data_IF_731497045372
#
_entry.id   IF_731497045372
#
_cell.length_a   1.000
_cell.length_b   1.000
_cell.length_c   1.000
_cell.angle_alpha   90.00
_cell.angle_beta   90.00
_cell.angle_gamma   90.00
#
_symmetry.space_group_name_H-M   'P 1'
#
loop_
_entity.id
_entity.type
_entity.pdbx_description
1 polymer ?
#
# COMPACT_ATOMS: atom_id res chain seq x y z
N UNK A 1 -19.55 -8.32 17.61
CA UNK A 1 -18.62 -7.90 16.74
C UNK A 1 -18.89 -8.21 15.11
N UNK A 2 -18.62 -7.24 14.29
CA UNK A 2 -18.99 -7.81 12.49
C UNK A 2 -17.93 -8.43 12.32
N UNK A 3 -18.50 -10.05 11.81
CA UNK A 3 -18.19 -11.31 11.49
C UNK A 3 -17.27 -10.49 9.72
N UNK A 4 -17.23 -9.37 9.38
CA UNK A 4 -17.10 -9.02 8.14
C UNK A 4 -15.52 -9.72 7.74
N UNK A 5 -14.64 -10.36 8.04
CA UNK A 5 -13.57 -10.71 7.91
C UNK A 5 -13.40 -11.98 7.93
N UNK A 6 -14.84 -13.24 8.24
CA UNK A 6 -14.72 -14.05 8.57
C UNK A 6 -14.50 -14.98 6.96
N UNK A 7 -14.08 -16.19 7.21
CA UNK A 7 -13.58 -16.65 5.66
C UNK A 7 -13.89 -15.97 3.91
N UNK A 8 -13.19 -14.31 4.35
CA UNK A 8 -13.20 -14.03 3.33
C UNK A 8 -11.37 -14.21 2.85
N UNK A 9 -11.26 -14.41 1.71
CA UNK A 9 -10.24 -14.33 0.64
C UNK A 9 -9.31 -12.91 0.74
N UNK A 10 -8.43 -12.33 1.83
CA UNK A 10 -7.53 -11.38 1.38
C UNK A 10 -5.99 -11.54 0.80
N UNK A 11 -5.69 -10.57 0.00
CA UNK A 11 -4.37 -10.59 -0.46
C UNK A 11 -3.67 -9.24 0.07
N UNK A 12 -2.66 -10.11 0.22
CA UNK A 12 -1.79 -8.60 0.90
C UNK A 12 -0.08 -8.50 0.19
N UNK A 13 0.08 -7.88 -0.45
CA UNK A 13 1.35 -6.92 -0.53
C UNK A 13 1.95 -6.75 0.13
N UNK A 14 3.39 -6.78 0.23
CA UNK A 14 4.54 -6.46 1.09
C UNK A 14 4.46 -7.03 2.47
N UNK A 15 4.02 -7.84 2.58
CA UNK A 15 3.31 -8.91 3.95
C UNK A 15 4.26 -9.07 4.99
N UNK A 16 5.72 -9.36 4.63
CA UNK A 16 6.65 -9.69 5.28
C UNK A 16 6.93 -8.77 5.93
N UNK A 17 6.40 -7.41 6.08
CA UNK A 17 7.30 -6.85 6.90
C UNK A 17 6.38 -5.32 7.31
N UNK A 18 6.21 -4.35 8.56
CA UNK A 18 5.65 -3.30 8.70
C UNK A 18 4.08 -3.69 8.79
N UNK A 19 3.55 -2.49 8.04
CA UNK A 19 1.82 -2.17 8.14
C UNK A 19 1.73 -3.84 7.54
N UNK A 20 1.81 -4.18 6.63
CA UNK A 20 1.46 -5.47 5.65
C UNK A 20 1.61 -6.29 6.62
N UNK A 21 2.56 -6.92 7.33
CA UNK A 21 2.67 -8.14 8.30
C UNK A 21 1.96 -7.86 9.42
N UNK A 22 1.76 -6.40 10.11
CA UNK A 22 0.33 -6.27 11.00
C UNK A 22 -1.18 -6.62 10.68
N UNK A 23 -1.29 -5.91 9.16
CA UNK A 23 -2.44 -6.47 8.76
C UNK A 23 -2.26 -8.02 8.98
N UNK A 24 -1.67 -8.93 8.37
CA UNK A 24 -1.86 -10.14 8.10
C UNK A 24 -1.87 -11.01 9.35
N UNK A 25 -1.08 -9.95 10.42
CA UNK A 25 -1.44 -10.98 11.72
C UNK A 25 -3.04 -10.53 12.32
N UNK A 26 -3.53 -9.72 12.42
CA UNK A 26 -5.02 -9.27 12.50
C UNK A 26 -6.12 -9.67 11.95
N UNK A 27 -5.68 -9.65 10.38
CA UNK A 27 -6.64 -10.24 9.65
C UNK A 27 -7.25 -11.80 9.93
N UNK A 28 -5.62 -12.54 10.44
CA UNK A 28 -5.83 -13.78 10.12
C UNK A 28 -6.52 -14.17 11.66
N UNK A 29 -6.41 -13.05 12.92
CA UNK A 29 -6.85 -13.59 14.06
C UNK A 29 -8.72 -13.04 13.95
N UNK A 30 -8.89 -12.58 12.89
CA UNK A 30 -10.46 -12.35 12.22
C UNK A 30 -10.72 -13.53 11.81
N UNK A 31 -10.17 -14.29 11.44
CA UNK A 31 -10.72 -15.60 10.57
C UNK A 31 -11.03 -15.09 8.93
N UNK A 32 -9.68 -14.26 8.72
CA UNK A 32 -10.11 -13.93 6.93
C UNK A 32 -8.74 -15.08 6.80
N UNK A 33 -8.98 -15.72 5.24
CA UNK A 33 -7.71 -16.12 4.36
C UNK A 33 -6.87 -15.87 4.03
N UNK A 34 -5.45 -15.33 3.93
CA UNK A 34 -4.87 -14.53 3.76
C UNK A 34 -3.92 -14.83 2.63
N UNK A 35 -3.71 -14.68 1.29
CA UNK A 35 -2.86 -14.86 0.62
C UNK A 35 -1.64 -13.82 1.03
N UNK A 36 0.03 -14.41 1.32
CA UNK A 36 0.60 -13.30 1.88
C UNK A 36 1.97 -12.91 0.90
N UNK A 37 1.92 -12.35 0.15
CA UNK A 37 2.58 -12.04 -1.12
C UNK A 37 3.76 -10.85 -0.73
N UNK A 38 5.49 -11.02 -1.06
CA UNK A 38 6.39 -10.13 -0.80
C UNK A 38 7.35 -11.15 -2.10
N UNK A 39 8.67 -10.58 -1.78
CA UNK A 39 9.97 -11.10 -2.23
C UNK A 39 10.40 -12.08 -1.77
N UNK A 40 10.54 -12.15 -0.45
CA UNK A 40 11.50 -13.10 0.41
C UNK A 40 10.15 -14.00 0.72
N UNK A 41 10.12 -15.48 0.22
CA UNK A 41 9.27 -16.33 0.12
C UNK A 41 9.77 -16.80 1.89
N UNK A 42 10.87 -16.94 2.06
CA UNK A 42 11.36 -17.51 3.84
C UNK A 42 10.53 -16.84 4.90
N UNK A 43 10.83 -15.11 4.76
CA UNK A 43 10.25 -14.67 5.92
C UNK A 43 8.30 -14.91 5.47
N UNK A 44 7.74 -15.14 4.46
CA UNK A 44 6.33 -15.17 4.43
C UNK A 44 5.76 -16.92 4.77
N UNK A 45 6.95 -17.46 4.69
CA UNK A 45 6.65 -19.06 5.24
C UNK A 45 6.79 -18.66 6.59
N UNK A 46 8.12 -18.01 7.02
CA UNK A 46 8.25 -17.67 8.98
C UNK A 46 6.56 -17.20 9.40
N UNK A 47 6.27 -15.79 8.87
CA UNK A 47 5.24 -15.64 9.29
C UNK A 47 3.98 -16.80 8.99
N UNK A 48 3.68 -16.83 8.16
CA UNK A 48 2.53 -18.24 8.01
C UNK A 48 2.45 -18.98 9.06
N UNK A 49 3.47 -19.33 9.15
CA UNK A 49 3.43 -20.57 10.32
C UNK A 49 3.13 -20.08 12.22
N UNK A 50 3.09 -19.04 12.09
CA UNK A 50 2.69 -18.17 13.23
C UNK A 50 1.12 -17.66 13.34
N UNK A 51 1.01 -17.67 12.12
CA UNK A 51 -0.80 -17.63 12.06
C UNK A 51 -1.77 -18.63 12.70
N UNK A 52 -3.06 -17.85 13.62
CA UNK A 52 -3.98 -19.04 13.22
C UNK A 52 -4.57 -19.76 12.26
N UNK A 53 -4.73 -21.22 12.71
CA UNK A 53 -5.65 -22.05 10.60
C UNK A 53 -4.56 -21.61 9.47
N UNK A 54 -2.95 -21.89 10.23
CA UNK A 54 -2.17 -21.93 9.09
C UNK A 54 -2.39 -22.48 7.89
N UNK A 55 -3.35 -23.88 7.86
CA UNK A 55 -3.14 -24.76 6.08
C UNK A 55 -4.31 -23.52 5.50
N UNK A 56 -5.12 -22.47 6.21
CA UNK A 56 -6.53 -21.91 5.45
C UNK A 56 -5.30 -20.48 4.44
N UNK A 57 -3.86 -20.13 4.86
CA UNK A 57 -3.66 -19.48 4.19
C UNK A 57 -2.50 -19.88 2.72
N UNK A 58 -2.38 -18.84 2.36
CA UNK A 58 -1.43 -19.28 0.92
C UNK A 58 -0.37 -18.12 1.24
N UNK A 59 1.00 -18.59 0.49
CA UNK A 59 2.20 -17.85 0.01
C UNK A 59 2.20 -17.99 -1.66
N UNK A 60 2.17 -16.49 -1.96
CA UNK A 60 2.59 -16.33 -3.85
C UNK A 60 3.56 -14.80 -3.17
N UNK A 61 4.95 -15.94 -3.91
CA UNK A 61 6.10 -15.37 -3.73
C UNK A 61 5.88 -13.92 -4.97
N UNK A 62 6.67 -13.10 -4.76
CA UNK A 62 6.03 -11.99 -5.33
C UNK A 62 6.42 -10.55 -5.74
N UNK A 63 7.42 -10.41 -6.72
CA UNK A 63 7.84 -8.97 -7.35
C UNK A 63 7.05 -8.25 -7.88
N UNK A 64 6.38 -7.33 -7.29
CA UNK A 64 5.30 -6.21 -7.60
C UNK A 64 6.01 -4.99 -8.88
N UNK A 65 7.12 -4.69 -9.06
CA UNK A 65 7.74 -4.56 -9.74
C UNK A 65 8.87 -4.95 -11.27
N UNK A 66 7.78 -6.36 -11.09
CA UNK A 66 8.66 -7.07 -12.53
C UNK A 66 7.00 -7.67 -13.18
N UNK A 67 7.06 -7.23 -14.13
CA UNK A 67 5.44 -7.61 -15.05
C UNK A 67 5.89 -9.21 -15.44
N UNK A 68 6.66 -9.74 -15.46
CA UNK A 68 7.06 -11.10 -15.93
C UNK A 68 6.60 -12.03 -15.17
N UNK A 69 6.88 -11.94 -13.80
CA UNK A 69 6.66 -12.30 -12.69
C UNK A 69 4.98 -12.27 -12.26
N UNK A 70 4.67 -10.72 -12.53
CA UNK A 70 3.39 -11.15 -12.37
C UNK A 70 2.36 -11.79 -12.96
N UNK A 71 2.84 -11.38 -14.61
CA UNK A 71 1.99 -12.15 -15.17
C UNK A 71 2.06 -14.18 -15.28
N UNK A 72 2.87 -14.25 -14.72
CA UNK A 72 3.52 -15.98 -14.07
C UNK A 72 2.87 -16.48 -13.03
N UNK A 73 2.86 -15.65 -12.03
CA UNK A 73 1.70 -15.66 -10.69
C UNK A 73 0.30 -15.53 -11.26
N UNK A 74 -0.28 -14.99 -12.09
CA UNK A 74 -1.17 -14.42 -12.45
C UNK A 74 -2.22 -15.67 -13.49
N UNK A 75 -1.30 -16.14 -14.29
CA UNK A 75 -1.35 -17.37 -14.95
C UNK A 75 -1.70 -18.89 -13.73
N UNK A 76 -0.69 -18.83 -12.80
CA UNK A 76 -0.39 -20.03 -12.46
C UNK A 76 -0.81 -20.71 -11.25
N UNK A 77 -1.70 -19.29 -10.62
CA UNK A 77 -2.37 -18.75 -9.79
C UNK A 77 -4.38 -18.41 -9.70
N UNK A 78 -4.35 -18.55 -11.07
CA UNK A 78 -5.86 -17.48 -11.61
C UNK A 78 -6.90 -18.13 -11.06
N UNK A 79 -7.43 -19.74 -10.19
CA UNK A 79 -8.15 -19.90 -9.15
C UNK A 79 -8.44 -19.05 -8.02
N UNK A 80 -7.14 -18.98 -7.60
CA UNK A 80 -7.01 -18.38 -6.53
C UNK A 80 -7.28 -16.75 -6.26
N UNK A 81 -6.42 -16.01 -7.51
CA UNK A 81 -6.67 -14.64 -7.46
C UNK A 81 -8.59 -14.15 -8.00
N UNK A 82 -9.01 -15.12 -8.98
CA UNK A 82 -10.32 -14.82 -9.16
C UNK A 82 -11.24 -14.97 -7.60
N UNK A 83 -10.90 -15.55 -6.74
CA UNK A 83 -11.41 -15.85 -5.73
C UNK A 83 -11.28 -14.84 -4.11
N UNK A 84 -10.63 -13.47 -4.12
CA UNK A 84 -10.27 -12.97 -3.68
C UNK A 84 -11.05 -11.92 -3.58
N UNK A 85 -11.58 -11.52 -2.17
CA UNK A 85 -12.83 -10.84 -1.52
C UNK A 85 -12.06 -9.38 -1.41
N UNK A 86 -10.33 -9.15 -0.88
CA UNK A 86 -9.96 -8.06 -0.39
C UNK A 86 -8.64 -8.13 -0.81
N UNK A 87 -8.09 -6.90 -1.63
CA UNK A 87 -6.88 -6.78 -2.00
C UNK A 87 -6.18 -5.84 -1.55
N UNK A 88 -5.52 -6.05 -0.84
CA UNK A 88 -4.46 -4.84 -0.16
C UNK A 88 -3.28 -4.26 -0.76
N UNK A 89 -3.16 -3.76 -1.46
CA UNK A 89 -1.78 -2.86 -2.00
C UNK A 89 -1.08 -2.39 -0.96
N UNK A 90 0.10 -3.08 -0.41
CA UNK A 90 0.58 -2.16 0.84
C UNK A 90 2.05 -2.55 0.12
N UNK A 91 2.73 -2.73 -0.56
CA UNK A 91 3.99 -2.90 -1.22
C UNK A 91 4.20 -1.73 -2.26
N UNK A 92 5.56 -1.25 -1.44
CA UNK A 92 5.70 -0.23 -1.72
C UNK A 92 7.30 0.50 -1.32
N UNK A 93 8.19 1.93 -1.99
CA UNK A 93 9.76 1.88 -1.97
C UNK A 93 9.11 3.18 -1.56
N UNK A 94 10.54 3.88 -0.73
CA UNK A 94 10.38 4.99 -0.89
C UNK A 94 11.62 5.91 -1.31
N UNK A 95 11.90 7.25 -1.35
CA UNK A 95 13.24 7.86 -2.05
C UNK A 95 13.67 8.70 -1.12
N UNK A 96 15.13 9.00 -1.04
CA UNK A 96 16.01 9.92 -0.42
C UNK A 96 17.17 10.53 -1.21
N UNK A 97 16.44 11.06 -2.11
CA UNK A 97 17.36 11.68 -3.24
C UNK A 97 16.96 13.04 -3.34
N UNK A 98 17.86 14.46 -3.83
CA UNK A 98 17.21 15.20 -4.26
C UNK A 98 17.01 14.76 -6.20
N UNK A 99 15.77 15.60 -6.56
CA UNK A 99 15.51 15.41 -7.65
C UNK A 99 16.56 15.61 -8.72
N UNK A 100 17.10 16.73 -8.74
CA UNK A 100 17.80 16.62 -10.09
C UNK A 100 19.53 15.32 -9.73
N UNK A 101 19.27 14.88 -8.29
CA UNK A 101 20.59 13.74 -8.34
C UNK A 101 20.08 12.27 -8.42
N UNK A 102 18.93 12.31 -8.53
CA UNK A 102 18.07 10.78 -9.05
C UNK A 102 18.27 10.03 -9.84
N UNK A 103 18.93 8.68 -9.83
CA UNK A 103 19.11 8.21 -10.84
C UNK A 103 17.66 7.59 -11.46
N UNK A 104 17.59 7.80 -12.90
CA UNK A 104 16.15 6.91 -13.68
C UNK A 104 15.58 5.64 -13.46
N UNK A 105 16.66 4.99 -13.10
CA UNK A 105 16.51 3.65 -12.84
C UNK A 105 15.57 3.34 -11.42
N UNK A 106 16.46 3.97 -10.71
CA UNK A 106 15.35 4.42 -9.22
C UNK A 106 14.01 5.59 -9.16
N UNK A 107 13.77 6.14 -10.14
CA UNK A 107 12.61 6.38 -10.61
C UNK A 107 11.88 5.42 -11.49
N UNK A 108 12.01 4.83 -12.54
CA UNK A 108 10.98 4.14 -12.71
C UNK A 108 10.89 2.55 -11.89
N UNK A 109 11.77 2.06 -10.84
CA UNK A 109 11.72 1.35 -9.78
C UNK A 109 10.74 1.60 -8.91
N UNK A 110 10.48 3.12 -8.48
CA UNK A 110 9.51 3.35 -7.41
C UNK A 110 7.89 3.60 -8.56
N UNK A 111 7.87 3.80 -9.90
CA UNK A 111 6.85 3.86 -10.45
C UNK A 111 6.40 2.46 -10.36
N UNK A 112 7.09 1.62 -10.89
CA UNK A 112 6.81 0.06 -11.14
C UNK A 112 6.60 -0.52 -9.76
N UNK A 113 7.35 -0.04 -8.98
CA UNK A 113 6.92 -1.24 -7.31
C UNK A 113 5.13 -0.28 -6.76
N UNK A 114 5.18 0.98 -6.74
CA UNK A 114 4.26 1.42 -5.46
C UNK A 114 2.73 1.94 -6.52
N UNK A 115 2.93 1.88 -8.29
CA UNK A 115 2.14 2.32 -8.96
C UNK A 115 1.54 0.87 -9.90
N UNK A 116 2.24 0.70 -11.08
CA UNK A 116 2.37 0.00 -12.01
C UNK A 116 1.71 -1.07 -11.40
N UNK A 117 2.61 -2.10 -10.40
CA UNK A 117 2.33 -3.42 -9.70
C UNK A 117 1.11 -3.01 -9.19
N UNK A 118 0.53 -2.11 -7.70
CA UNK A 118 -0.37 -2.06 -7.65
C UNK A 118 -2.18 -2.16 -8.72
N UNK A 119 -1.50 -1.16 -9.84
CA UNK A 119 -2.87 -1.48 -10.78
C UNK A 119 -2.95 -2.32 -11.65
N UNK A 120 -1.45 -3.26 -11.83
CA UNK A 120 -1.92 -5.12 -12.27
C UNK A 120 -2.45 -5.64 -11.64
N UNK A 121 -2.93 -5.42 -10.11
CA UNK A 121 -3.05 -6.49 -9.26
C UNK A 121 -4.35 -6.15 -9.15
N UNK A 122 -4.74 -4.65 -9.41
CA UNK A 122 -6.28 -4.36 -9.29
C UNK A 122 -6.80 -4.97 -10.26
N UNK A 123 -6.47 -4.88 -11.74
CA UNK A 123 -6.88 -5.69 -13.03
C UNK A 123 -7.09 -7.04 -12.83
N UNK A 124 -5.96 -7.41 -12.34
CA UNK A 124 -5.88 -9.11 -11.66
C UNK A 124 -7.55 -9.86 -11.18
N UNK A 125 -7.58 -8.95 -10.36
CA UNK A 125 -8.79 -9.62 -9.41
C UNK A 125 -9.99 -9.09 -9.60
N UNK A 126 -10.21 -7.66 -10.18
CA UNK A 126 -11.57 -7.14 -10.81
C UNK A 126 -12.32 -7.75 -11.50
N UNK A 127 -11.87 -8.89 -12.32
CA UNK A 127 -12.76 -9.59 -12.94
C UNK A 127 -13.44 -10.59 -12.39
N UNK A 128 -13.07 -11.25 -11.36
CA UNK A 128 -13.99 -12.22 -9.75
C UNK A 128 -14.60 -11.32 -9.22
N UNK A 129 -14.72 -10.10 -8.94
CA UNK A 129 -14.74 -9.15 -8.17
C UNK A 129 -16.43 -8.93 -9.23
N UNK A 130 -15.73 -8.39 -10.48
CA UNK A 130 -17.19 -7.89 -11.22
C UNK A 130 -18.27 -8.92 -11.16
N UNK A 131 -17.77 -10.31 -11.44
CA UNK A 131 -18.67 -11.44 -11.58
C UNK A 131 -19.43 -11.43 -10.46
N UNK A 132 -19.00 -11.41 -8.98
CA UNK A 132 -19.56 -11.68 -8.00
C UNK A 132 -20.65 -10.38 -7.09
N UNK A 133 -20.00 -9.05 -8.07
CA UNK A 133 -21.02 -7.80 -7.84
C UNK A 133 -20.00 -7.75 -6.46
N UNK A 134 -19.24 -7.91 -5.81
CA UNK A 134 -18.43 -7.91 -4.46
C UNK A 134 -17.19 -7.82 -4.50
N UNK A 135 -16.69 -7.36 -4.07
CA UNK A 135 -14.72 -6.74 -3.62
C UNK A 135 -14.58 -5.86 -2.75
N UNK A 136 -13.55 -5.65 -2.38
CA UNK A 136 -13.01 -4.80 -1.25
C UNK A 136 -11.30 -4.19 -2.07
N UNK A 137 -11.09 -3.30 -2.35
CA UNK A 137 -9.53 -3.14 -2.92
C UNK A 137 -9.11 -1.62 -2.12
N UNK A 138 -8.02 -2.30 -1.46
CA UNK A 138 -7.64 -1.35 -0.46
C UNK A 138 -6.12 -0.76 -0.88
N UNK A 139 -5.49 0.35 -1.31
CA UNK A 139 -4.23 0.95 -1.96
C UNK A 139 -3.42 1.90 -0.38
N UNK A 140 -2.41 1.53 0.07
CA UNK A 140 -1.66 2.47 0.49
C UNK A 140 -1.48 3.36 -0.15
N UNK A 141 -1.69 4.88 0.10
CA UNK A 141 -0.84 6.00 -0.02
C UNK A 141 0.03 6.76 0.71
N UNK A 142 -0.21 7.91 0.95
CA UNK A 142 0.84 8.68 2.23
C UNK A 142 0.26 9.82 1.91
N UNK A 143 0.79 11.29 2.63
CA UNK A 143 0.65 12.38 2.37
C UNK A 143 1.04 12.77 1.05
N UNK A 144 1.85 12.43 1.02
CA UNK A 144 3.12 12.91 -0.15
C UNK A 144 2.00 11.85 -1.60
N UNK A 145 1.14 11.50 -1.39
CA UNK A 145 -0.03 11.30 -2.61
C UNK A 145 -0.69 12.90 -2.88
N UNK A 146 -0.67 13.47 -1.48
CA UNK A 146 -1.54 15.10 -2.52
C UNK A 146 -0.94 15.90 -2.04
N UNK A 147 0.28 16.09 -2.00
CA UNK A 147 1.78 17.16 -1.74
C UNK A 147 2.95 16.64 -2.15
N UNK A 148 3.60 17.42 -2.97
CA UNK A 148 5.28 16.92 -2.63
C UNK A 148 5.94 16.85 -1.24
N UNK A 149 7.28 15.91 -1.03
CA UNK A 149 8.01 16.28 -0.05
C UNK A 149 9.43 16.43 -0.75
N UNK A 150 10.43 17.18 -0.35
CA UNK A 150 11.81 17.61 -0.42
C UNK A 150 12.61 16.03 -0.68
N UNK A 151 13.50 15.76 -1.64
CA UNK A 151 13.89 14.09 -1.69
C UNK A 151 12.97 13.51 -1.71
N UNK A 152 11.72 13.16 -2.09
CA UNK A 152 10.70 12.55 -2.54
C UNK A 152 10.43 12.38 -3.78
N UNK A 153 10.82 12.75 -5.10
CA UNK A 153 9.87 13.40 -5.60
C UNK A 153 8.88 12.34 -6.41
N UNK A 154 10.25 11.28 -7.30
CA UNK A 154 9.20 10.03 -7.57
C UNK A 154 8.51 9.53 -6.71
N UNK A 155 9.07 8.95 -5.18
CA UNK A 155 7.68 8.99 -4.52
C UNK A 155 6.36 9.43 -4.34
N UNK A 156 6.59 10.67 -4.51
CA UNK A 156 5.71 11.68 -4.41
C UNK A 156 4.74 11.55 -5.51
N UNK A 157 5.42 11.56 -6.51
CA UNK A 157 4.79 11.67 -8.05
C UNK A 157 3.73 10.03 -8.27
N UNK A 158 4.68 9.13 -8.02
CA UNK A 158 3.49 7.59 -7.75
C UNK A 158 2.71 7.73 -6.68
N UNK A 159 2.71 8.25 -5.62
CA UNK A 159 1.36 8.25 -5.04
C UNK A 159 0.06 8.87 -4.90
N UNK A 160 0.70 9.98 -5.90
CA UNK A 160 -0.39 11.02 -6.78
C UNK A 160 -0.64 10.41 -7.91
N UNK A 161 0.11 9.65 -8.79
CA UNK A 161 -0.83 8.37 -9.53
C UNK A 161 -1.48 7.37 -8.87
N UNK A 162 -1.39 7.20 -7.65
CA UNK A 162 -2.14 6.03 -7.12
C UNK A 162 -3.59 7.26 -6.47
N UNK A 163 -3.27 7.78 -6.00
CA UNK A 163 -5.01 8.96 -5.71
C UNK A 163 -5.76 8.90 -7.42
N UNK A 164 -4.84 9.15 -8.80
CA UNK A 164 -5.31 9.65 -9.77
C UNK A 164 -6.30 8.57 -10.29
N UNK A 165 -5.60 7.44 -10.24
CA UNK A 165 -6.12 6.02 -10.84
C UNK A 165 -7.39 5.79 -10.18
N UNK A 166 -7.13 5.15 -8.05
CA UNK A 166 -8.27 4.66 -7.63
C UNK A 166 -9.40 5.76 -7.70
N UNK A 167 -9.63 6.74 -7.66
CA UNK A 167 -10.58 8.04 -7.47
C UNK A 167 -11.42 7.44 -9.29
N UNK A 168 -10.45 7.62 -10.28
CA UNK A 168 -11.33 7.19 -11.25
C UNK A 168 -12.11 5.38 -11.52
N UNK A 169 -10.83 4.71 -11.04
CA UNK A 169 -11.49 3.22 -10.77
C UNK A 169 -13.31 3.65 -10.04
N UNK A 170 -13.24 4.08 -8.85
CA UNK A 170 -14.06 4.33 -8.19
C UNK A 170 -15.43 5.17 -8.68
N UNK A 171 -15.21 6.27 -9.35
CA UNK A 171 -16.10 6.63 -9.93
C UNK A 171 -16.79 5.77 -11.04
N UNK A 172 -16.18 5.02 -11.96
CA UNK A 172 -16.53 4.36 -13.08
C UNK A 172 -17.26 3.09 -12.54
N UNK A 173 -16.93 2.00 -11.35
CA UNK A 173 -17.67 1.11 -10.67
C UNK A 173 -19.26 1.42 -10.23
N UNK A 174 -18.92 3.04 -9.75
CA UNK A 174 -19.94 3.57 -9.77
C UNK A 174 -21.26 4.05 -10.28
N UNK A 175 -20.39 4.18 -11.65
CA UNK A 175 -21.76 4.62 -12.46
C UNK A 175 -21.63 3.57 -13.17
N UNK A 176 -20.83 1.89 -13.40
CA UNK A 176 -21.60 1.16 -13.31
C UNK A 176 -22.29 0.30 -12.56
N UNK A 177 -22.67 0.83 -11.43
CA UNK A 177 -23.45 0.40 -10.40
C UNK A 177 -22.70 -1.19 -9.88
N UNK A 178 -21.39 -1.00 -9.48
CA UNK A 178 -20.63 -2.23 -8.94
C UNK A 178 -20.60 -2.62 -7.78
N UNK A 179 -21.10 -3.10 -6.80
CA UNK A 179 -20.70 -3.34 -5.21
C UNK A 179 -19.35 -3.34 -5.03
N UNK A 180 -18.03 -2.90 -5.67
CA UNK A 180 -16.88 -3.27 -5.48
C UNK A 180 -16.15 -1.40 -4.31
N UNK A 181 -15.93 -1.70 -3.75
CA UNK A 181 -15.04 -0.76 -2.88
C UNK A 181 -13.88 -0.55 -2.75
N UNK A 182 -13.63 0.88 -3.37
CA UNK A 182 -12.23 1.65 -3.34
C UNK A 182 -11.92 1.81 -2.20
N UNK A 183 -10.96 1.73 -1.20
CA UNK A 183 -10.11 2.94 -0.04
C UNK A 183 -8.70 3.17 -0.40
N UNK A 184 -8.50 4.30 -0.30
CA UNK A 184 -7.35 4.67 -0.12
C UNK A 184 -7.17 5.40 1.44
N UNK A 185 -5.90 4.34 1.38
CA UNK A 185 -4.98 4.61 2.86
C UNK A 185 -4.20 5.83 3.12
N UNK A 186 -3.90 6.44 3.79
CA UNK A 186 -2.84 7.60 3.43
C UNK A 186 -2.39 7.53 5.18
N UNK A 187 -1.16 6.65 5.26
CA UNK A 187 -0.33 6.49 6.68
C UNK A 187 0.31 7.92 6.89
N UNK A 188 0.61 8.83 7.88
CA UNK A 188 1.42 9.57 7.77
C UNK A 188 2.90 9.15 8.62
N UNK A 189 3.25 9.22 9.48
CA UNK A 189 4.51 8.76 10.15
C UNK A 189 4.10 7.45 10.43
N UNK A 190 4.81 6.44 10.26
CA UNK A 190 4.47 4.53 10.88
C UNK A 190 6.12 4.33 11.14
N UNK A 191 6.06 3.52 12.43
CA UNK A 191 7.68 2.88 12.86
C UNK A 191 7.49 2.11 11.71
N UNK A 192 8.42 2.00 11.01
CA UNK A 192 8.77 1.30 9.74
C UNK A 192 10.12 1.04 9.01
N UNK A 193 10.51 -0.19 8.61
CA UNK A 193 11.73 -0.09 7.91
C UNK A 193 11.47 0.75 6.45
N UNK A 194 10.61 1.32 6.05
CA UNK A 194 10.69 1.85 4.70
C UNK A 194 11.74 3.13 5.11
N UNK A 195 11.65 3.60 5.48
CA UNK A 195 12.94 4.75 5.23
C UNK A 195 14.70 4.26 4.98
N UNK A 196 14.43 2.80 5.94
CA UNK A 196 15.84 2.33 6.12
C UNK A 196 15.93 1.71 4.66
N UNK A 197 15.07 1.68 3.87
CA UNK A 197 14.99 0.67 2.54
C UNK A 197 14.23 1.85 1.36
N UNK A 198 14.70 3.16 2.00
CA UNK A 198 14.50 3.95 0.97
C UNK A 198 15.90 4.27 -0.43
N UNK A 199 15.62 4.89 -1.54
CA UNK A 199 16.60 4.89 -2.64
C UNK A 199 17.33 5.94 -2.74
N UNK A 200 18.78 6.11 -2.57
CA UNK A 200 19.32 6.94 -2.34
C UNK A 200 19.48 7.58 -4.21
N UNK A 201 20.44 8.55 -4.57
CA UNK A 201 20.50 8.89 -5.79
C UNK A 201 20.57 7.64 -6.71
N UNK A 202 21.83 7.08 -6.27
CA UNK A 202 22.39 5.45 -6.89
C UNK A 202 21.74 4.56 -6.88
N UNK A 203 20.15 4.51 -6.59
CA UNK A 203 19.67 3.34 -6.32
C UNK A 203 19.98 2.42 -5.01
N UNK A 204 20.98 2.68 -4.14
CA UNK A 204 21.03 1.88 -3.16
C UNK A 204 20.30 2.21 -1.87
N UNK A 205 20.37 1.73 -1.28
CA UNK A 205 19.79 1.36 -0.31
C UNK A 205 20.03 2.97 1.06
N UNK A 206 19.05 3.18 1.72
CA UNK A 206 19.68 5.06 2.60
C UNK A 206 20.37 3.74 3.74
N UNK A 207 19.93 2.78 4.36
CA UNK A 207 20.13 1.62 5.68
C UNK A 207 20.81 2.72 6.59
N UNK A 208 19.35 3.59 6.70
CA UNK A 208 19.44 4.42 7.79
C UNK A 208 18.29 4.56 8.78
N UNK A 209 17.91 4.69 9.55
CA UNK A 209 16.38 4.47 10.11
C UNK A 209 16.29 6.25 10.34
N UNK A 210 15.36 6.70 9.75
CA UNK A 210 14.66 8.32 10.20
C UNK A 210 14.17 7.88 11.18
N UNK A 211 14.91 8.71 12.48
CA UNK A 211 14.76 8.80 13.87
C UNK A 211 13.22 9.71 14.12
N UNK A 212 13.14 10.26 13.11
CA UNK A 212 11.35 11.02 13.25
C UNK A 212 10.39 10.27 12.76
N UNK A 213 10.85 8.68 12.21
CA UNK A 213 9.44 8.02 12.02
C UNK A 213 9.41 7.08 13.54
N UNK A 214 10.22 6.48 14.26
CA UNK A 214 10.12 5.91 15.22
C UNK A 214 9.40 6.55 16.07
N UNK A 215 9.17 8.15 16.46
CA UNK A 215 8.18 8.46 17.39
C UNK A 215 6.74 8.63 16.39
N UNK A 216 6.35 8.05 15.47
CA UNK A 216 5.45 7.98 14.50
C UNK A 216 4.08 6.64 15.22
N UNK A 217 3.19 6.70 14.25
CA UNK A 217 2.13 5.65 14.70
C UNK A 217 3.12 4.02 14.73
N UNK A 218 2.49 3.05 15.65
CA UNK A 218 2.88 1.43 15.06
C UNK A 218 2.23 0.96 14.00
N UNK A 219 3.36 -0.25 13.53
CA UNK A 219 2.25 -0.71 12.36
C UNK A 219 1.08 -1.43 12.87
N UNK A 220 0.53 -1.68 14.16
CA UNK A 220 -0.38 -2.57 14.42
C UNK A 220 -1.55 -1.27 14.91
N UNK A 221 -0.90 -0.34 15.31
CA UNK A 221 -2.21 0.46 15.09
C UNK A 221 -2.61 1.24 14.20
N UNK A 222 -1.66 1.02 13.17
CA UNK A 222 -1.97 1.73 11.46
C UNK A 222 -2.96 0.19 10.67
N UNK A 223 -2.73 -0.96 11.38
CA UNK A 223 -3.38 -1.80 11.04
C UNK A 223 -5.08 -1.89 11.40
N UNK A 224 -4.26 -1.94 12.25
CA UNK A 224 -6.26 -1.68 13.50
C UNK A 224 -6.60 -0.60 12.96
N UNK A 225 -6.90 0.65 12.75
CA UNK A 225 -7.47 1.38 12.11
C UNK A 225 -7.71 1.51 10.43
N UNK A 226 -6.96 0.53 9.63
CA UNK A 226 -6.80 0.49 8.55
C UNK A 226 -8.27 -0.52 8.51
N UNK A 227 -8.12 -1.84 9.41
CA UNK A 227 -9.23 -2.60 9.59
C UNK A 227 -10.70 -2.31 9.65
N UNK A 228 -10.95 -1.32 10.91
CA UNK A 228 -11.88 -0.66 11.30
C UNK A 228 -12.40 0.43 9.85
N UNK A 229 -11.65 0.96 8.92
CA UNK A 229 -12.15 1.46 8.31
C UNK A 229 -12.61 1.02 7.08
N UNK A 230 -12.12 -0.25 6.82
CA UNK A 230 -12.96 -1.18 5.71
C UNK A 230 -13.90 -1.69 6.12
N UNK A 231 -13.76 -1.83 7.71
CA UNK A 231 -15.58 -2.88 7.82
C UNK A 231 -16.05 -1.55 7.64
N UNK A 232 -16.33 -0.64 7.87
CA UNK A 232 -16.97 0.97 7.85
C UNK A 232 -16.95 1.64 5.93
N UNK A 233 -16.47 1.12 5.04
CA UNK A 233 -16.16 1.16 3.67
C UNK A 233 -16.51 2.56 3.85
N UNK A 234 -15.35 2.73 4.49
CA UNK A 234 -14.46 4.76 4.13
C UNK A 234 -13.99 4.47 2.81
N UNK A 235 -14.28 5.60 1.94
CA UNK A 235 -12.89 5.62 0.71
C UNK A 235 -11.93 6.02 0.65
N UNK A 236 -11.71 6.90 2.09
CA UNK A 236 -10.34 7.36 2.28
C UNK A 236 -9.97 7.00 3.91
N UNK A 237 -9.09 7.28 4.03
CA UNK A 237 -8.58 7.19 5.72
C UNK A 237 -7.15 7.97 6.06
N UNK A 238 -7.19 8.83 6.70
CA UNK A 238 -5.71 9.39 6.70
C UNK A 238 -5.00 9.16 8.13
N UNK A 239 -3.78 8.92 8.50
CA UNK A 239 -3.14 8.75 9.67
C UNK A 239 -1.88 9.47 10.17
N UNK A 240 -1.81 10.33 11.37
CA UNK A 240 -1.37 11.13 11.73
C UNK A 240 -1.65 12.86 11.65
N UNK A 241 -0.85 13.70 12.23
CA UNK A 241 -0.95 15.27 11.96
C UNK A 241 -1.06 16.22 10.76
N UNK A 242 -0.26 15.33 9.67
CA UNK A 242 0.47 15.50 8.32
C UNK A 242 -0.73 15.89 7.85
N UNK A 243 -1.60 14.98 7.60
CA UNK A 243 -3.12 15.68 6.96
C UNK A 243 -3.66 17.03 7.02
N UNK A 244 -3.11 17.48 8.34
CA UNK A 244 -3.34 19.33 7.82
C UNK A 244 -2.59 19.82 6.88
N UNK A 245 -1.37 19.40 6.25
CA UNK A 245 -0.67 20.46 4.74
C UNK A 245 -1.46 19.58 3.97
N UNK A 246 -2.23 18.85 3.37
CA UNK A 246 -3.18 18.76 2.73
C UNK A 246 -4.15 19.70 2.15
N UNK A 247 -4.42 20.29 3.50
CA UNK A 247 -5.84 21.24 3.55
C UNK A 247 -5.43 22.38 3.42
N UNK A 248 -4.01 22.81 4.36
CA UNK A 248 -3.29 23.90 4.21
C UNK A 248 -2.68 24.44 2.26
N UNK A 249 -2.01 23.21 1.77
CA UNK A 249 -1.45 23.27 0.41
C UNK A 249 -2.74 23.62 -0.16
N UNK A 250 -3.94 22.84 -0.36
CA UNK A 250 -5.28 23.53 -1.19
C UNK A 250 -5.84 24.38 -1.11
N UNK A 251 -6.15 25.54 0.22
CA UNK A 251 -6.31 26.75 0.45
C UNK A 251 -5.61 27.46 1.01
N UNK A 252 -4.13 27.14 0.95
CA UNK A 252 -3.32 28.28 1.26
C UNK A 252 -2.10 28.30 0.87
N UNK A 253 -2.02 27.98 -0.38
CA UNK A 253 -0.51 27.19 -1.50
C UNK A 253 1.11 28.33 -0.97
N UNK A 254 0.79 29.65 -0.68
CA UNK A 254 1.75 30.18 -0.44
C UNK A 254 2.33 29.65 1.15
N UNK A 255 1.30 29.52 2.48
CA UNK A 255 1.56 29.57 3.31
C UNK A 255 2.15 27.87 3.24
N UNK A 256 1.56 27.09 2.18
CA UNK A 256 2.18 26.17 1.97
C UNK A 256 3.76 25.77 1.96
N UNK A 257 3.54 26.54 0.93
CA UNK A 257 5.54 26.40 0.06
C UNK A 257 6.27 27.37 1.29
N UNK A 258 5.88 28.22 2.07
CA UNK A 258 7.02 28.57 3.33
C UNK A 258 7.03 27.69 4.76
N UNK A 259 6.29 26.18 4.95
CA UNK A 259 6.37 25.40 5.74
C UNK A 259 7.27 24.15 4.74
N UNK A 260 6.89 23.67 3.46
CA UNK A 260 7.65 22.62 3.08
C UNK A 260 9.03 22.66 2.77
N UNK A 261 9.49 24.46 2.48
CA UNK A 261 10.66 24.47 2.24
C UNK A 261 11.64 24.62 3.40
N UNK A 262 10.90 24.92 5.15
CA UNK A 262 11.72 24.38 6.23
C UNK A 262 11.80 22.90 6.06
N UNK A 263 10.69 22.23 5.86
CA UNK A 263 11.45 20.75 5.85
C UNK A 263 12.96 20.35 5.40
N UNK A 264 13.67 20.45 6.25
CA UNK A 264 15.30 20.26 5.92
C UNK A 264 15.54 18.79 5.30
N UNK A 265 16.46 18.36 4.74
CA UNK A 265 16.76 17.27 4.11
C UNK A 265 17.74 16.47 5.32
N UNK A 266 17.73 15.78 6.08
CA UNK A 266 18.29 15.81 6.93
C UNK A 266 18.60 14.31 6.71
#
# INVERSE_FOLDING_TARGET
>A
MSNFWKDKVVWITGASSGIGEALVKQLAEKGARIILSSRNADKLAELKAKLPNTEEHSILPLDVSNENIINQALISRKELINSVDVLINNAGISQRALTWEASRESERLIMETNFFGATALTKAVLPGMMKRNAGSIISLSSPAGAFGFPLRSSYSASKHAIHGYFDSLRAELDAAKKNIHIMLVLPGRVSTNMSYNALKQDGSKQAEADQRLASGLSPDECAKGIIKAAEKRKAEIYFGREQILIYIKRYLPGLFRSIVTKFKPD
#
